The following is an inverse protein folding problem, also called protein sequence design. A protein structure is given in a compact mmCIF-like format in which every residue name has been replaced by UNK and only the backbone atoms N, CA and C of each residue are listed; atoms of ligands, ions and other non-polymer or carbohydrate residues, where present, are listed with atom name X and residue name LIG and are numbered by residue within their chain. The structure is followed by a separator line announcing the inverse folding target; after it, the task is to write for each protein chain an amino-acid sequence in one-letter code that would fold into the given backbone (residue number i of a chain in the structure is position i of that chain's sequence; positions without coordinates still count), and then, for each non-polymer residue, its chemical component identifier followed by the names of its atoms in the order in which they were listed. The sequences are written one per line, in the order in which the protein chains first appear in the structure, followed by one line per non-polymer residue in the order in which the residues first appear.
data_IF_973895183632
#
_entry.id   IF_973895183632
#
_cell.length_a   1.000
_cell.length_b   1.000
_cell.length_c   1.000
_cell.angle_alpha   90.00
_cell.angle_beta   90.00
_cell.angle_gamma   90.00
#
_symmetry.space_group_name_H-M   'P 1'
#
loop_
_entity.id
_entity.type
_entity.pdbx_description
1 polymer ?
#
# COMPACT_ATOMS: atom_id res chain seq x y z
N UNK A 1 28.50 21.77 -24.14
CA UNK A 1 27.75 20.51 -24.09
C UNK A 1 27.35 20.61 -25.79
N UNK A 2 27.11 19.78 -26.12
CA UNK A 2 26.28 19.50 -27.43
C UNK A 2 24.83 19.17 -26.77
N UNK A 3 23.70 19.60 -28.18
CA UNK A 3 22.34 19.27 -28.12
C UNK A 3 22.09 17.98 -27.51
N UNK A 4 22.52 17.16 -28.12
CA UNK A 4 22.12 15.47 -27.92
C UNK A 4 22.20 15.69 -25.98
N UNK A 5 23.62 15.55 -25.70
CA UNK A 5 23.69 16.01 -24.38
C UNK A 5 22.72 16.63 -23.08
N UNK A 6 22.64 17.98 -24.04
CA UNK A 6 21.45 18.51 -23.51
C UNK A 6 20.37 18.09 -23.19
N UNK A 7 19.90 17.54 -24.49
CA UNK A 7 18.52 17.03 -24.33
C UNK A 7 18.18 15.84 -23.59
N UNK A 8 19.28 14.82 -23.43
CA UNK A 8 19.10 13.71 -22.10
C UNK A 8 19.01 14.19 -21.03
N UNK A 9 20.29 15.76 -20.96
CA UNK A 9 20.00 16.53 -18.89
C UNK A 9 18.56 16.77 -18.53
N UNK A 10 17.83 17.46 -19.81
CA UNK A 10 16.83 18.34 -19.53
C UNK A 10 16.19 17.67 -18.42
N UNK A 11 15.27 16.71 -18.50
CA UNK A 11 14.47 16.13 -17.39
C UNK A 11 14.74 15.70 -16.03
N UNK A 12 16.46 15.51 -15.69
CA UNK A 12 17.10 15.56 -14.46
C UNK A 12 17.07 17.13 -14.35
N UNK A 13 17.41 17.69 -14.84
CA UNK A 13 17.66 18.79 -15.01
C UNK A 13 16.33 20.03 -14.13
N UNK A 14 15.62 19.49 -14.48
CA UNK A 14 13.98 19.93 -14.15
C UNK A 14 13.69 19.71 -12.70
N UNK A 15 14.02 18.37 -12.27
CA UNK A 15 14.19 17.85 -11.67
C UNK A 15 14.95 17.68 -10.10
N UNK A 16 15.72 18.86 -10.26
CA UNK A 16 17.02 19.76 -9.74
C UNK A 16 17.82 18.04 -8.91
N UNK A 17 18.50 17.11 -9.79
CA UNK A 17 19.11 15.82 -9.29
C UNK A 17 20.23 15.70 -10.27
N UNK A 18 21.17 17.39 -10.95
CA UNK A 18 21.86 17.37 -11.03
C UNK A 18 23.05 17.80 -10.24
N UNK A 19 23.89 17.61 -10.28
CA UNK A 19 25.34 18.46 -9.61
C UNK A 19 25.53 19.67 -10.36
N UNK A 20 26.10 20.59 -9.53
CA UNK A 20 26.10 22.03 -9.25
C UNK A 20 26.72 22.73 -10.80
N UNK A 21 27.50 21.79 -11.18
CA UNK A 21 28.54 22.60 -12.32
C UNK A 21 27.85 21.78 -13.61
N UNK A 22 27.62 20.61 -13.44
CA UNK A 22 26.46 20.35 -15.00
C UNK A 22 25.41 21.11 -15.04
N UNK A 23 24.78 20.96 -13.70
CA UNK A 23 23.17 22.34 -14.20
C UNK A 23 23.50 23.47 -15.17
N UNK A 24 24.90 24.06 -14.45
CA UNK A 24 25.49 25.67 -14.94
C UNK A 24 25.82 25.49 -16.45
N UNK A 25 26.31 23.99 -16.98
CA UNK A 25 26.48 23.89 -18.46
C UNK A 25 25.50 23.75 -19.05
N UNK A 26 24.19 23.33 -18.45
CA UNK A 26 22.98 23.21 -19.16
C UNK A 26 22.17 24.57 -19.37
N UNK A 27 22.59 25.70 -18.11
CA UNK A 27 21.78 26.83 -17.86
C UNK A 27 22.44 27.60 -19.23
N UNK A 28 23.93 27.37 -19.30
CA UNK A 28 24.81 28.23 -20.30
C UNK A 28 24.21 27.99 -21.50
N UNK A 29 23.89 26.40 -21.78
CA UNK A 29 23.44 25.99 -23.30
C UNK A 29 22.13 26.45 -23.69
N UNK A 30 20.96 26.49 -22.74
CA UNK A 30 20.09 26.49 -22.55
C UNK A 30 19.81 28.64 -23.32
N UNK A 31 20.34 28.96 -22.44
CA UNK A 31 20.70 30.71 -23.27
C UNK A 31 20.97 30.92 -24.60
N UNK A 32 21.77 30.05 -24.98
CA UNK A 32 22.36 30.26 -26.30
C UNK A 32 21.58 29.54 -27.50
N UNK A 33 21.09 28.19 -27.20
CA UNK A 33 20.34 27.43 -27.93
C UNK A 33 18.90 27.12 -27.75
N UNK A 34 18.11 28.25 -28.31
CA UNK A 34 16.56 28.22 -28.87
C UNK A 34 16.14 26.81 -28.89
N UNK A 35 16.64 25.94 -29.39
CA UNK A 35 15.75 24.62 -29.68
C UNK A 35 15.74 23.96 -28.72
N UNK A 36 16.83 23.95 -28.03
CA UNK A 36 16.84 23.37 -26.46
C UNK A 36 16.09 23.80 -25.27
N UNK A 37 15.75 25.52 -25.47
CA UNK A 37 15.34 26.07 -24.63
C UNK A 37 13.67 26.00 -24.63
N UNK A 38 13.08 25.69 -25.76
CA UNK A 38 12.00 24.80 -26.14
C UNK A 38 11.62 24.03 -25.85
N UNK A 39 12.58 23.02 -25.88
CA UNK A 39 12.54 21.31 -25.19
C UNK A 39 12.12 21.69 -23.62
N UNK A 40 13.07 22.11 -23.43
CA UNK A 40 12.72 22.55 -21.83
C UNK A 40 11.78 23.16 -21.16
N UNK A 41 10.70 24.36 -22.16
CA UNK A 41 9.57 24.99 -21.90
C UNK A 41 8.71 23.78 -22.16
N UNK A 42 8.33 23.01 -22.78
CA UNK A 42 7.55 22.11 -23.47
C UNK A 42 7.51 21.29 -22.29
N UNK A 43 8.83 20.67 -21.78
CA UNK A 43 8.71 20.35 -20.43
C UNK A 43 8.35 20.44 -18.93
N UNK A 44 8.27 21.94 -18.99
CA UNK A 44 8.17 22.66 -17.85
C UNK A 44 6.86 23.24 -17.87
N UNK A 45 6.45 22.92 -19.00
CA UNK A 45 4.59 23.15 -19.17
C UNK A 45 3.95 21.83 -18.38
N UNK A 46 4.32 20.65 -19.29
CA UNK A 46 3.89 19.75 -18.38
C UNK A 46 3.83 19.14 -17.08
N UNK A 47 4.91 19.53 -16.87
CA UNK A 47 5.27 19.57 -15.00
C UNK A 47 4.02 20.91 -14.17
N UNK A 48 4.17 22.36 -14.64
CA UNK A 48 3.15 23.05 -14.14
C UNK A 48 1.64 22.35 -14.49
N UNK A 49 1.39 21.48 -15.95
CA UNK A 49 -0.05 21.03 -15.95
C UNK A 49 -0.60 19.97 -14.67
N UNK A 50 0.92 18.94 -14.49
CA UNK A 50 0.76 18.16 -13.60
C UNK A 50 0.46 18.92 -12.35
N UNK A 51 1.21 19.74 -12.20
CA UNK A 51 1.44 20.73 -10.83
C UNK A 51 -0.40 21.29 -10.10
N UNK A 52 -1.04 22.02 -11.60
CA UNK A 52 -2.50 22.52 -11.47
C UNK A 52 -3.32 21.74 -10.93
N UNK A 53 -2.97 20.42 -11.35
CA UNK A 53 -3.92 19.42 -10.56
C UNK A 53 -3.37 19.28 -9.76
N UNK A 54 -3.42 20.15 -8.76
CA UNK A 54 -4.00 20.06 -7.41
C UNK A 54 -4.55 18.93 -6.77
N UNK A 55 -4.08 17.59 -6.61
CA UNK A 55 -4.95 16.70 -6.65
C UNK A 55 -5.92 16.83 -5.45
N UNK A 56 -7.06 16.62 -5.62
CA UNK A 56 -8.39 16.50 -4.25
C UNK A 56 -7.14 15.39 -3.42
N UNK A 57 -6.45 15.77 -2.89
CA UNK A 57 -5.83 15.23 -1.86
C UNK A 57 -6.94 15.36 -0.79
N UNK A 58 -8.03 13.83 -0.66
CA UNK A 58 -8.88 13.80 0.34
C UNK A 58 -8.27 13.76 1.50
N UNK A 59 -7.82 14.82 2.34
CA UNK A 59 -7.07 14.92 3.63
C UNK A 59 -7.40 13.62 4.17
N UNK A 60 -6.37 12.68 4.13
CA UNK A 60 -7.13 11.39 5.23
C UNK A 60 -7.29 11.72 6.33
N UNK A 61 -8.42 10.77 6.54
CA UNK A 61 -9.17 11.39 7.67
C UNK A 61 -8.15 11.30 9.16
N UNK A 62 -8.40 12.52 10.05
CA UNK A 62 -7.30 12.89 10.98
C UNK A 62 -5.66 13.14 10.55
N UNK A 63 -5.27 13.56 9.19
CA UNK A 63 -4.03 14.28 9.26
C UNK A 63 -2.94 14.63 10.43
N UNK A 64 -3.74 15.36 11.15
CA UNK A 64 -3.00 15.85 12.53
C UNK A 64 -2.60 15.08 12.84
N UNK A 65 -3.25 13.52 13.28
CA UNK A 65 -2.57 12.63 14.10
C UNK A 65 -1.79 12.10 13.71
N UNK A 66 -1.59 11.67 12.17
CA UNK A 66 -0.77 10.84 11.47
C UNK A 66 0.49 11.52 11.47
N UNK A 67 0.36 13.30 11.19
CA UNK A 67 1.66 13.98 11.14
C UNK A 67 1.95 13.78 12.85
N UNK A 68 1.45 13.99 13.80
CA UNK A 68 1.90 14.14 15.25
C UNK A 68 2.76 12.24 15.46
N UNK A 69 1.70 11.42 14.77
CA UNK A 69 3.13 10.03 14.60
C UNK A 69 4.31 9.76 13.90
N UNK A 70 4.11 10.61 12.86
CA UNK A 70 5.27 10.84 12.13
C UNK A 70 5.99 11.57 12.48
N UNK A 71 5.95 12.77 12.94
CA UNK A 71 6.79 13.73 14.27
C UNK A 71 7.54 12.86 15.53
N UNK A 72 6.64 11.84 16.11
CA UNK A 72 6.91 11.01 16.54
C UNK A 72 8.32 10.53 16.57
N UNK A 73 7.61 9.50 15.41
CA UNK A 73 8.48 8.41 14.72
C UNK A 73 10.03 9.26 14.35
N UNK A 74 10.14 9.88 13.89
CA UNK A 74 11.59 10.97 13.13
C UNK A 74 12.27 11.08 14.64
N UNK A 75 11.42 11.72 15.59
CA UNK A 75 12.08 12.37 17.06
C UNK A 75 12.52 11.00 18.08
N UNK A 76 12.15 9.81 17.82
CA UNK A 76 12.46 8.83 18.13
C UNK A 76 13.57 7.75 17.57
N UNK A 77 13.30 7.95 15.85
CA UNK A 77 14.50 7.49 15.43
C UNK A 77 15.78 8.33 15.08
N UNK A 78 15.71 9.78 15.08
CA UNK A 78 16.75 10.96 15.53
C UNK A 78 17.40 10.71 16.59
N UNK A 79 17.03 10.14 17.65
CA UNK A 79 16.84 10.35 19.29
C UNK A 79 18.26 9.02 19.29
N UNK A 80 18.12 7.62 18.63
CA UNK A 80 18.86 6.89 18.72
C UNK A 80 20.32 6.74 17.90
N UNK A 81 20.22 7.92 17.06
CA UNK A 81 21.77 8.34 16.31
C UNK A 81 22.79 9.29 17.25
N UNK A 82 22.34 9.35 18.53
CA UNK A 82 23.17 10.09 19.30
C UNK A 82 23.66 8.93 20.01
N UNK A 83 25.48 8.74 20.04
CA UNK A 83 25.35 7.58 20.75
C UNK A 83 25.76 8.68 22.53
N UNK A 84 25.00 8.89 23.08
CA UNK A 84 25.11 9.20 24.52
C UNK A 84 25.46 7.61 25.78
N UNK A 85 26.61 7.65 25.76
CA UNK A 85 27.22 6.67 26.90
C UNK A 85 26.43 6.87 28.01
N UNK A 86 25.31 6.11 28.40
CA UNK A 86 24.24 6.13 29.48
C UNK A 86 24.96 4.89 29.88
N UNK A 87 25.80 4.68 30.72
CA UNK A 87 26.00 3.82 32.09
C UNK A 87 24.25 2.95 32.46
N UNK A 88 24.53 1.81 31.74
CA UNK A 88 23.52 0.70 32.03
C UNK A 88 23.63 0.24 33.73
N UNK A 89 23.02 1.08 34.98
CA UNK A 89 22.87 0.35 36.29
C UNK A 89 21.52 -0.93 35.83
N UNK A 90 22.68 -1.78 36.09
CA UNK A 90 21.71 -3.12 36.05
C UNK A 90 20.83 -3.62 37.10
N UNK A 91 19.42 -2.86 36.05
CA UNK A 91 18.21 -3.72 37.20
C UNK A 91 18.27 -5.19 36.91
N UNK A 92 18.61 -5.92 38.05
CA UNK A 92 18.34 -6.93 37.89
C UNK A 92 16.88 -7.63 38.15
N UNK A 93 16.09 -7.84 37.48
CA UNK A 93 14.82 -8.33 37.24
C UNK A 93 14.90 -9.85 37.41
N UNK A 94 14.82 -10.60 38.77
CA UNK A 94 15.01 -11.91 39.06
C UNK A 94 14.15 -12.36 38.27
N UNK A 95 13.94 -13.12 37.11
CA UNK A 95 13.34 -14.35 36.15
C UNK A 95 13.83 -15.51 37.30
N UNK A 96 12.52 -16.34 38.05
CA UNK A 96 13.43 -17.45 38.56
C UNK A 96 12.76 -18.65 37.59
N UNK A 97 13.24 -19.15 36.42
CA UNK A 97 13.46 -20.30 35.65
C UNK A 97 13.67 -21.34 36.36
N UNK A 98 12.75 -22.23 36.30
CA UNK A 98 13.02 -23.91 36.99
C UNK A 98 13.86 -24.12 35.43
N UNK A 99 15.13 -24.82 36.72
CA UNK A 99 16.44 -25.60 35.74
C UNK A 99 15.41 -27.05 34.97
N UNK A 100 14.60 -26.80 35.28
CA UNK A 100 14.39 -28.41 33.99
C UNK A 100 13.80 -27.87 32.90
N UNK A 101 13.38 -26.75 32.48
CA UNK A 101 12.95 -25.80 31.23
C UNK A 101 13.93 -25.46 30.34
N UNK A 102 14.91 -25.38 30.66
CA UNK A 102 16.78 -25.48 29.90
C UNK A 102 16.85 -26.25 29.06
N UNK A 103 16.91 -27.63 29.84
CA UNK A 103 17.41 -28.49 29.46
C UNK A 103 16.76 -29.49 27.76
N UNK A 104 15.63 -28.71 28.53
CA UNK A 104 14.74 -29.49 27.08
C UNK A 104 14.67 -28.87 25.98
N UNK A 105 15.26 -27.56 26.02
CA UNK A 105 15.00 -26.55 24.89
C UNK A 105 16.17 -26.87 24.17
N UNK A 106 17.27 -27.14 24.68
CA UNK A 106 18.50 -27.24 24.28
C UNK A 106 18.23 -28.51 23.43
N UNK A 107 17.51 -29.36 24.13
CA UNK A 107 17.63 -30.88 22.91
C UNK A 107 17.10 -30.76 21.67
N UNK A 108 15.60 -30.25 21.91
CA UNK A 108 14.68 -29.77 20.60
C UNK A 108 15.07 -28.73 19.63
N UNK A 109 16.34 -27.81 19.83
CA UNK A 109 17.02 -26.81 19.20
C UNK A 109 18.20 -27.86 18.26
N UNK A 110 18.85 -28.70 19.09
CA UNK A 110 19.83 -29.57 18.20
C UNK A 110 19.08 -30.60 17.36
N UNK A 111 18.11 -30.92 17.49
CA UNK A 111 17.00 -31.86 16.52
C UNK A 111 16.55 -30.42 15.44
N UNK A 112 16.04 -30.03 15.53
CA UNK A 112 15.47 -29.30 14.15
C UNK A 112 16.55 -28.86 13.53
N UNK A 113 17.63 -28.24 14.00
CA UNK A 113 18.79 -27.61 12.90
C UNK A 113 20.05 -28.76 12.66
N UNK A 114 19.87 -30.44 13.07
CA UNK A 114 20.42 -31.35 12.64
C UNK A 114 19.49 -31.62 11.32
N UNK A 115 18.40 -31.65 11.38
CA UNK A 115 16.95 -31.51 10.59
C UNK A 115 17.48 -31.11 9.37
N UNK A 116 17.06 -30.01 9.28
CA UNK A 116 17.25 -28.46 8.55
C UNK A 116 18.48 -29.11 7.72
N UNK A 117 19.72 -29.43 8.19
CA UNK A 117 20.97 -29.42 7.75
C UNK A 117 21.22 -30.63 6.24
N UNK A 118 20.41 -31.39 7.05
CA UNK A 118 20.22 -32.79 6.35
C UNK A 118 19.31 -32.83 4.78
N UNK A 119 18.22 -31.67 5.41
CA UNK A 119 17.25 -31.21 3.84
C UNK A 119 17.77 -30.53 3.17
N UNK A 120 18.61 -29.91 3.59
CA UNK A 120 19.65 -28.28 2.69
C UNK A 120 20.63 -28.97 1.56
N UNK A 121 21.11 -30.29 1.93
CA UNK A 121 22.22 -30.76 1.50
C UNK A 121 21.71 -31.47 0.14
N UNK A 122 20.30 -32.20 0.54
CA UNK A 122 20.38 -32.86 -0.16
C UNK A 122 19.13 -31.75 -1.58
N UNK A 123 18.36 -30.60 -1.52
CA UNK A 123 17.96 -29.81 -2.01
C UNK A 123 18.83 -28.87 -3.64
N UNK A 124 20.29 -28.91 -2.67
CA UNK A 124 21.24 -27.88 -3.43
C UNK A 124 21.75 -29.09 -4.83
N UNK A 125 21.47 -30.21 -5.09
CA UNK A 125 22.08 -30.82 -5.87
C UNK A 125 20.89 -30.66 -7.05
N UNK A 126 19.48 -30.22 -7.27
CA UNK A 126 19.10 -29.99 -8.34
C UNK A 126 19.84 -28.82 -9.57
N UNK A 127 19.66 -28.99 -10.46
CA UNK A 127 19.98 -27.35 -11.24
C UNK A 127 18.81 -26.25 -11.46
N UNK A 128 18.90 -25.64 -11.54
CA UNK A 128 17.63 -23.85 -11.51
C UNK A 128 17.72 -23.57 -12.67
N UNK A 129 16.73 -24.34 -13.39
CA UNK A 129 15.90 -23.79 -14.55
C UNK A 129 15.79 -22.26 -13.91
N UNK A 130 15.72 -20.69 -14.07
CA UNK A 130 15.19 -19.69 -14.21
C UNK A 130 14.45 -19.51 -14.80
N UNK A 131 13.00 -20.24 -14.66
CA UNK A 131 11.36 -20.27 -15.56
C UNK A 131 10.90 -18.71 -14.84
N UNK A 132 10.27 -18.00 -14.83
CA UNK A 132 9.74 -16.70 -14.85
C UNK A 132 8.24 -17.27 -14.94
N UNK A 133 7.94 -17.98 -14.28
CA UNK A 133 6.05 -18.21 -13.90
C UNK A 133 6.70 -19.71 -12.62
N UNK A 134 7.11 -19.07 -11.15
CA UNK A 134 7.10 -19.52 -9.92
C UNK A 134 5.45 -19.98 -9.33
N UNK A 135 4.85 -21.11 -10.00
CA UNK A 135 3.99 -21.73 -9.06
C UNK A 135 4.20 -21.54 -7.82
N UNK A 136 3.66 -21.10 -6.46
CA UNK A 136 3.75 -20.95 -5.38
C UNK A 136 4.62 -22.39 -4.78
N UNK A 137 6.03 -21.54 -4.05
CA UNK A 137 6.68 -22.70 -3.47
C UNK A 137 5.84 -23.53 -1.94
N UNK A 138 6.07 -25.34 -1.95
CA UNK A 138 5.15 -25.69 -1.47
C UNK A 138 5.81 -24.96 0.08
N UNK A 139 6.49 -24.28 -0.11
CA UNK A 139 6.97 -23.34 1.41
C UNK A 139 5.80 -22.53 1.75
N UNK A 140 5.70 -22.19 1.14
CA UNK A 140 4.17 -21.06 1.35
C UNK A 140 2.97 -21.28 1.36
N UNK A 141 2.76 -22.63 0.66
CA UNK A 141 1.36 -23.83 0.69
C UNK A 141 1.72 -24.02 2.04
N UNK A 142 2.65 -24.57 2.67
CA UNK A 142 3.24 -24.85 4.20
C UNK A 142 2.59 -24.22 5.44
N UNK A 143 3.06 -22.32 4.95
CA UNK A 143 3.08 -21.68 5.82
C UNK A 143 1.71 -20.95 5.69
N UNK A 144 0.85 -20.93 4.66
CA UNK A 144 -0.80 -20.48 4.77
C UNK A 144 -1.34 -21.39 5.57
N UNK A 145 -1.05 -22.59 5.56
CA UNK A 145 -1.74 -23.90 6.48
C UNK A 145 -1.19 -23.44 8.19
N UNK A 146 -0.25 -22.81 8.44
CA UNK A 146 -0.11 -22.67 9.35
C UNK A 146 -0.48 -20.95 10.21
N UNK A 147 -1.20 -20.29 9.37
CA UNK A 147 -2.01 -19.21 9.69
C UNK A 147 -0.45 -18.29 10.34
N UNK A 148 0.84 -18.38 9.52
CA UNK A 148 1.80 -17.30 9.71
C UNK A 148 1.75 -16.09 9.00
N UNK A 149 1.51 -16.32 7.99
CA UNK A 149 1.01 -15.45 6.94
C UNK A 149 -0.40 -15.13 6.57
N UNK A 150 -0.91 -14.09 6.68
CA UNK A 150 -2.44 -13.49 6.05
C UNK A 150 -2.10 -13.64 4.52
N UNK A 151 -2.95 -14.43 3.99
CA UNK A 151 -2.67 -14.97 2.51
C UNK A 151 -3.52 -13.46 2.00
N UNK A 152 -3.19 -12.68 0.72
CA UNK A 152 -3.62 -11.85 0.11
C UNK A 152 -5.26 -12.14 -0.14
N UNK A 153 -5.61 -12.79 0.00
CA UNK A 153 -6.87 -13.17 0.15
C UNK A 153 -7.88 -13.60 1.03
N UNK A 154 -7.45 -13.63 2.62
CA UNK A 154 -8.15 -13.66 3.59
C UNK A 154 -8.03 -11.87 3.97
N UNK A 155 -6.76 -10.94 3.71
CA UNK A 155 -6.82 -9.65 3.81
C UNK A 155 -7.92 -8.85 3.41
N UNK A 156 -7.96 -9.25 1.80
CA UNK A 156 -9.41 -8.84 0.76
C UNK A 156 -10.82 -9.29 1.55
N UNK A 157 -10.67 -10.82 2.22
CA UNK A 157 -12.36 -11.10 2.45
C UNK A 157 -12.17 -10.21 3.72
N UNK A 158 -11.30 -10.09 4.37
CA UNK A 158 -11.38 -9.14 5.70
C UNK A 158 -11.87 -7.41 5.45
N UNK A 159 -11.51 -7.19 4.51
CA UNK A 159 -12.08 -5.05 3.73
C UNK A 159 -13.27 -5.31 3.24
N UNK A 160 -13.73 -6.46 2.92
CA UNK A 160 -14.89 -6.65 2.09
C UNK A 160 -16.31 -6.45 3.53
N UNK A 161 -15.68 -6.87 4.59
CA UNK A 161 -16.50 -7.29 5.58
C UNK A 161 -16.67 -6.17 6.35
N UNK A 162 -15.59 -5.60 6.41
CA UNK A 162 -15.40 -4.11 7.13
C UNK A 162 -16.36 -3.21 6.00
N UNK A 163 -16.44 -3.53 4.64
CA UNK A 163 -16.92 -2.35 4.42
C UNK A 163 -18.57 -2.48 3.98
N UNK A 164 -18.81 -4.01 3.98
CA UNK A 164 -20.02 -4.70 3.95
C UNK A 164 -20.88 -4.22 5.58
N UNK A 165 -20.26 -4.20 6.46
CA UNK A 165 -20.44 -3.64 7.60
C UNK A 165 -20.76 -1.81 7.66
N UNK A 166 -20.20 -0.80 7.23
CA UNK A 166 -19.83 0.52 6.67
C UNK A 166 -21.49 0.34 6.01
N UNK A 167 -21.46 0.01 4.57
CA UNK A 167 -23.02 -0.38 4.16
C UNK A 167 -24.21 -0.34 5.16
N UNK A 168 -24.17 -1.07 5.81
CA UNK A 168 -24.99 -1.68 7.00
C UNK A 168 -25.75 -0.63 7.31
N UNK A 169 -24.57 -0.02 8.25
CA UNK A 169 -24.63 1.30 8.86
C UNK A 169 -25.56 2.46 8.56
N UNK A 170 -24.63 2.81 7.08
CA UNK A 170 -25.46 4.34 6.35
C UNK A 170 -26.86 3.77 5.77
N UNK A 171 -26.77 2.58 5.51
CA UNK A 171 -28.41 2.15 4.58
C UNK A 171 -29.63 2.01 6.32
N UNK A 172 -29.29 1.44 7.43
CA UNK A 172 -30.13 2.06 8.10
C UNK A 172 -30.59 3.34 8.33
N UNK A 173 -29.65 4.31 8.11
CA UNK A 173 -29.41 6.09 8.61
C UNK A 173 -30.43 6.29 7.70
N UNK A 174 -29.99 5.78 6.27
CA UNK A 174 -30.72 6.56 4.87
C UNK A 174 -32.26 5.96 5.06
N UNK A 175 -32.35 4.20 5.34
CA UNK A 175 -33.88 4.11 5.52
C UNK A 175 -34.39 5.32 6.63
N UNK A 176 -34.06 5.38 8.02
CA UNK A 176 -34.62 6.13 8.89
C UNK A 176 -35.09 7.92 8.44
N UNK A 177 -34.22 8.41 7.82
CA UNK A 177 -34.51 9.76 6.67
C UNK A 177 -35.36 9.66 5.35
N UNK A 178 -35.48 8.01 5.18
CA UNK A 178 -36.08 8.08 4.03
C UNK A 178 -37.59 8.63 3.70
N UNK A 179 -38.04 8.50 4.71
CA UNK A 179 -39.58 8.78 4.89
C UNK A 179 -39.84 10.85 4.58
N UNK A 180 -38.98 11.45 5.00
CA UNK A 180 -38.95 12.95 4.71
C UNK A 180 -38.62 13.56 3.29
N UNK A 181 -38.53 12.24 2.68
CA UNK A 181 -37.66 12.47 1.28
C UNK A 181 -38.84 12.68 0.55
N UNK A 182 -38.55 13.78 -0.47
CA UNK A 182 -39.94 13.80 -1.94
C UNK A 182 -39.66 12.40 -2.81
N UNK A 183 -40.58 12.49 -3.29
CA UNK A 183 -40.68 10.84 -4.07
C UNK A 183 -39.81 11.33 -5.46
N UNK A 184 -39.19 12.13 -6.10
CA UNK A 184 -38.13 12.43 -7.08
C UNK A 184 -36.87 11.91 -6.35
N UNK A 185 -36.91 12.56 -5.05
CA UNK A 185 -35.07 12.04 -4.55
C UNK A 185 -35.34 10.50 -4.47
N UNK A 186 -36.45 9.72 -4.07
CA UNK A 186 -36.40 8.19 -2.90
C UNK A 186 -36.22 7.89 -4.93
N UNK A 187 -36.96 8.14 -5.95
CA UNK A 187 -36.20 7.62 -7.26
C UNK A 187 -35.18 7.35 -7.87
N UNK A 188 -34.78 8.79 -7.54
CA UNK A 188 -33.10 8.96 -7.82
C UNK A 188 -32.18 8.39 -7.45
N UNK A 189 -32.38 7.95 -5.38
CA UNK A 189 -31.68 6.91 -5.20
C UNK A 189 -32.01 6.02 -5.38
N UNK A 190 -33.38 5.20 -5.61
CA UNK A 190 -33.52 3.97 -5.82
C UNK A 190 -32.94 3.55 -7.44
N UNK A 191 -32.76 4.29 -8.30
CA UNK A 191 -32.25 3.92 -9.51
C UNK A 191 -30.48 3.67 -9.57
N UNK A 192 -29.94 4.73 -8.45
CA UNK A 192 -28.51 5.18 -8.15
C UNK A 192 -28.09 3.26 -7.62
N UNK A 193 -28.91 3.40 -6.73
CA UNK A 193 -28.81 1.88 -5.69
C UNK A 193 -28.75 0.97 -6.67
N UNK A 194 -29.57 0.49 -7.19
CA UNK A 194 -29.67 -0.53 -7.76
C UNK A 194 -28.44 -0.40 -9.35
N UNK A 195 -28.22 0.62 -9.63
CA UNK A 195 -27.00 0.47 -10.69
C UNK A 195 -25.95 -0.05 -9.89
N UNK A 196 -25.36 0.74 -8.83
CA UNK A 196 -23.99 0.01 -8.11
C UNK A 196 -24.20 -1.44 -7.45
N UNK A 197 -25.52 -1.83 -7.42
CA UNK A 197 -26.21 -2.74 -6.89
C UNK A 197 -25.56 -4.35 -8.00
N UNK A 198 -25.77 -3.57 -9.24
CA UNK A 198 -25.74 -4.83 -10.50
C UNK A 198 -24.51 -4.97 -10.47
N UNK A 199 -23.72 -3.50 -10.62
CA UNK A 199 -22.31 -4.18 -10.58
C UNK A 199 -21.91 -4.71 -9.32
N UNK A 200 -21.93 -4.61 -8.02
CA UNK A 200 -21.69 -5.52 -7.14
C UNK A 200 -21.63 -6.55 -6.99
N UNK A 201 -22.85 -7.11 -7.49
CA UNK A 201 -23.19 -8.52 -7.86
C UNK A 201 -22.53 -8.95 -9.42
N UNK A 202 -22.33 -8.36 -10.13
CA UNK A 202 -21.28 -8.92 -11.19
C UNK A 202 -20.52 -9.34 -10.61
N UNK A 203 -19.13 -8.60 -10.16
CA UNK A 203 -18.39 -8.96 -9.31
C UNK A 203 -17.99 -9.68 -8.79
N UNK A 204 -19.02 -9.98 -7.84
CA UNK A 204 -19.04 -10.84 -6.72
C UNK A 204 -19.28 -12.17 -7.32
N UNK A 205 -20.09 -12.12 -8.50
CA UNK A 205 -19.74 -13.02 -9.19
C UNK A 205 -18.73 -13.67 -10.32
N UNK A 206 -18.05 -13.09 -10.48
CA UNK A 206 -16.82 -13.55 -11.23
C UNK A 206 -15.87 -13.87 -10.13
N UNK A 207 -16.27 -13.15 -8.68
CA UNK A 207 -15.03 -13.61 -7.93
C UNK A 207 -15.54 -14.88 -7.38
N UNK A 208 -16.70 -14.99 -7.41
CA UNK A 208 -16.88 -16.54 -7.18
C UNK A 208 -16.28 -18.31 -7.86
N UNK A 209 -16.42 -17.57 -9.16
CA UNK A 209 -15.82 -18.66 -9.95
C UNK A 209 -14.46 -18.50 -10.17
N UNK A 210 -14.27 -17.12 -10.60
CA UNK A 210 -12.55 -16.81 -9.94
C UNK A 210 -11.88 -16.09 -9.05
N UNK A 211 -11.45 -16.74 -8.20
CA UNK A 211 -11.20 -16.36 -6.83
C UNK A 211 -9.47 -15.49 -6.63
N UNK A 212 -9.01 -15.53 -8.33
CA UNK A 212 -7.63 -15.27 -7.69
C UNK A 212 -7.81 -13.91 -9.43
N UNK A 213 -8.76 -13.91 -9.69
CA UNK A 213 -9.36 -12.64 -10.17
C UNK A 213 -8.97 -11.39 -9.68
N UNK A 214 -7.46 -10.46 -9.78
CA UNK A 214 -7.04 -9.47 -9.18
C UNK A 214 -7.66 -7.80 -9.53
N UNK A 215 -8.05 -7.89 -10.60
CA UNK A 215 -9.06 -6.89 -11.98
C UNK A 215 -10.35 -7.04 -10.77
N UNK A 216 -11.56 -8.04 -10.89
CA UNK A 216 -12.68 -8.52 -10.61
C UNK A 216 -12.76 -7.92 -9.19
N UNK A 217 -11.37 -8.22 -7.87
CA UNK A 217 -11.54 -7.42 -6.61
C UNK A 217 -10.88 -6.26 -6.72
N UNK A 218 -10.51 -5.42 -7.74
CA UNK A 218 -10.06 -4.17 -7.47
C UNK A 218 -11.72 -3.17 -7.50
N UNK A 219 -12.15 -4.00 -8.71
CA UNK A 219 -13.30 -3.26 -9.16
C UNK A 219 -14.86 -3.90 -8.18
N UNK A 220 -15.11 -4.45 -7.25
CA UNK A 220 -15.96 -4.86 -6.54
C UNK A 220 -15.14 -4.28 -5.35
N UNK A 221 -14.41 -3.67 -4.90
CA UNK A 221 -13.54 -3.15 -3.68
C UNK A 221 -14.01 -1.27 -4.19
N UNK A 222 -14.18 -1.27 -5.35
CA UNK A 222 -14.37 0.16 -6.09
C UNK A 222 -15.86 0.33 -6.02
N UNK A 223 -16.77 -0.61 -6.13
CA UNK A 223 -18.80 -0.49 -6.15
C UNK A 223 -19.10 -0.67 -5.10
N UNK A 224 -18.36 -0.74 -3.91
CA UNK A 224 -18.53 -1.34 -2.38
C UNK A 224 -18.48 0.36 -1.89
N UNK A 225 -17.14 1.07 -2.29
CA UNK A 225 -16.87 2.47 -2.11
C UNK A 225 -17.61 3.31 -2.54
N UNK A 226 -18.11 3.19 -3.91
CA UNK A 226 -19.56 4.28 -4.23
C UNK A 226 -20.43 3.46 -3.88
N UNK A 227 -20.89 2.58 -3.24
CA UNK A 227 -22.15 2.31 -2.75
C UNK A 227 -22.25 2.65 -1.44
N UNK A 228 -21.51 2.89 -0.32
CA UNK A 228 -21.11 3.22 0.75
C UNK A 228 -20.93 4.69 0.77
N UNK A 229 -20.15 5.75 -0.54
CA UNK A 229 -20.34 6.99 -0.05
C UNK A 229 -22.02 7.46 -0.79
N UNK A 230 -22.68 6.97 -1.59
CA UNK A 230 -24.03 7.49 -1.86
C UNK A 230 -25.01 7.23 -1.05
N UNK A 231 -24.41 6.00 -0.16
CA UNK A 231 -25.15 6.00 1.48
C UNK A 231 -25.24 6.93 2.60
N UNK A 232 -23.76 7.63 2.18
CA UNK A 232 -23.85 8.72 3.27
C UNK A 232 -23.75 9.72 2.86
N UNK A 233 -24.11 10.27 1.53
CA UNK A 233 -24.74 11.54 1.24
C UNK A 233 -25.81 11.53 1.26
N UNK A 234 -26.57 10.58 1.57
CA UNK A 234 -28.13 10.35 1.39
C UNK A 234 -28.45 10.22 2.77
N UNK A 235 -27.54 9.59 3.49
CA UNK A 235 -27.75 9.78 5.12
C UNK A 235 -27.62 11.28 5.64
N UNK A 236 -26.50 12.47 4.94
CA UNK A 236 -26.83 13.34 5.57
C UNK A 236 -27.84 14.07 4.96
N UNK A 237 -28.42 14.02 4.32
CA UNK A 237 -29.80 15.17 3.91
C UNK A 237 -30.96 14.75 4.88
#
# INVERSE_FOLDING_TARGET
MNCEQCQELISVYLDNELESQVSSEIQTHLAVCEPCAKVCEDFAMILDFCNLDEVDYTLPPNSKALWCRINNLIETEVATEIPKEINKEKVKRNWQFSFSQVFASILGIALVSSLLTIVGIKNFSAPVDVSANASPSMFERALGKIGVIETTQQTRENRIKEQQAAIDYWNKRVEAKRRNWDIYLREAFDRNLNEIDQVVFEYDRILQENPQDDLSGEMLDSALNEKMELLREFAEL
#
